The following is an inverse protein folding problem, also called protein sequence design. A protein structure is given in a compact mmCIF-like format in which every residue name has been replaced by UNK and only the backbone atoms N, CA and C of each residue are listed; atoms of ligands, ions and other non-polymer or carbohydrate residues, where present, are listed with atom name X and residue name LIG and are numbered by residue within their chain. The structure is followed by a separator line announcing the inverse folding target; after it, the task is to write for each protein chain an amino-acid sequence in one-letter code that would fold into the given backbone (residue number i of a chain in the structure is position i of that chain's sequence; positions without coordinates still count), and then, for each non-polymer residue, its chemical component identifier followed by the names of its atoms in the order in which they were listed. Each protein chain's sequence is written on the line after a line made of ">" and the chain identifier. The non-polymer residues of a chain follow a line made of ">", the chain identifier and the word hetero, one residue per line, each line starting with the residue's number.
data_IF_913054537696
#
_entry.id   IF_913054537696
#
_cell.length_a   1.000
_cell.length_b   1.000
_cell.length_c   1.000
_cell.angle_alpha   90.00
_cell.angle_beta   90.00
_cell.angle_gamma   90.00
#
_symmetry.space_group_name_H-M   'P 1'
#
loop_
_entity.id
_entity.type
_entity.pdbx_description
1 polymer ?
#
# COMPACT_ATOMS: atom_id res chain seq x y z
N UNK A 1 29.34 -9.72 -17.97
CA UNK A 1 27.98 -10.45 -18.13
C UNK A 1 27.03 -9.90 -16.96
N UNK A 2 26.54 -8.84 -16.38
CA UNK A 2 26.04 -7.87 -15.54
C UNK A 2 24.79 -7.10 -16.23
N UNK A 3 23.60 -7.63 -16.83
CA UNK A 3 23.10 -6.98 -17.11
C UNK A 3 21.50 -7.57 -16.41
N UNK A 4 21.45 -7.85 -15.82
CA UNK A 4 20.16 -8.77 -14.77
C UNK A 4 19.89 -7.98 -13.84
N UNK A 5 20.53 -6.61 -13.14
CA UNK A 5 20.11 -6.27 -11.84
C UNK A 5 19.40 -5.04 -11.99
N UNK A 6 19.93 -4.69 -13.05
CA UNK A 6 18.78 -2.68 -13.19
C UNK A 6 17.44 -3.16 -13.31
N UNK A 7 16.89 -4.10 -14.11
CA UNK A 7 15.18 -4.17 -14.34
C UNK A 7 14.52 -4.89 -13.12
N UNK A 8 15.06 -5.41 -12.15
CA UNK A 8 14.39 -5.65 -10.87
C UNK A 8 14.49 -4.91 -10.48
N UNK A 9 15.19 -3.96 -10.18
CA UNK A 9 15.47 -2.33 -9.26
C UNK A 9 14.70 -1.61 -9.43
N UNK A 10 14.03 -1.65 -11.29
CA UNK A 10 13.00 -0.12 -11.39
C UNK A 10 11.94 -0.97 -11.14
N UNK A 11 11.55 -2.28 -11.49
CA UNK A 11 10.23 -2.53 -10.95
C UNK A 11 9.75 -2.90 -9.78
N UNK A 12 10.67 -2.73 -9.07
CA UNK A 12 10.24 -3.12 -7.91
C UNK A 12 10.02 -1.11 -6.91
N UNK A 13 10.75 -0.67 -7.73
CA UNK A 13 10.40 1.02 -7.31
C UNK A 13 8.96 1.28 -7.62
N UNK A 14 8.74 0.87 -9.08
CA UNK A 14 7.72 1.36 -9.49
C UNK A 14 6.24 0.61 -8.78
N UNK A 15 6.33 -0.64 -8.24
CA UNK A 15 5.63 -1.24 -7.50
C UNK A 15 5.27 -0.57 -6.24
N UNK A 16 6.66 0.01 -5.38
CA UNK A 16 6.39 1.03 -4.51
C UNK A 16 5.83 1.86 -4.44
N UNK A 17 6.22 2.77 -5.41
CA UNK A 17 5.48 3.87 -5.56
C UNK A 17 3.86 4.04 -5.89
N UNK A 18 3.66 2.91 -6.52
CA UNK A 18 2.27 2.75 -7.03
C UNK A 18 1.50 2.15 -5.57
N UNK A 19 2.22 1.64 -4.58
CA UNK A 19 1.41 1.00 -3.35
C UNK A 19 1.63 2.51 -2.20
N UNK A 20 2.98 3.32 -2.23
CA UNK A 20 2.11 4.44 -2.09
C UNK A 20 1.27 5.42 -1.96
N UNK A 21 1.05 5.87 -3.43
CA UNK A 21 -0.23 6.23 -4.06
C UNK A 21 -1.22 5.81 -3.53
N UNK A 22 -1.93 4.47 -3.95
CA UNK A 22 -2.79 3.82 -3.65
C UNK A 22 -3.21 3.70 -1.74
N UNK A 23 -2.18 3.68 -1.00
CA UNK A 23 -2.52 3.85 0.22
C UNK A 23 -2.88 5.33 0.58
N UNK A 24 -1.81 6.22 0.40
CA UNK A 24 -2.00 7.73 0.89
C UNK A 24 -3.73 8.12 0.10
N UNK A 25 -3.97 7.24 -1.26
CA UNK A 25 -5.44 8.07 -1.58
C UNK A 25 -6.85 7.50 -0.74
N UNK A 26 -6.46 6.13 -0.28
CA UNK A 26 -7.29 5.05 1.07
C UNK A 26 -7.08 6.37 2.40
N UNK A 27 -5.77 6.45 2.32
CA UNK A 27 -5.62 7.24 3.86
C UNK A 27 -6.30 8.89 3.59
N UNK A 28 -6.35 9.76 3.01
CA UNK A 28 -7.50 10.94 2.63
C UNK A 28 -8.81 10.56 2.37
N UNK A 29 -9.04 9.26 2.10
CA UNK A 29 -10.50 9.11 1.65
C UNK A 29 -11.31 8.48 2.83
N UNK A 30 -10.83 7.76 3.83
CA UNK A 30 -11.22 6.78 4.80
C UNK A 30 -10.23 7.25 6.29
N UNK A 31 -9.77 8.02 6.37
CA UNK A 31 -9.18 8.32 7.34
C UNK A 31 -10.68 8.28 8.47
N UNK A 32 -10.23 7.63 9.78
CA UNK A 32 -11.19 7.42 10.96
C UNK A 32 -12.24 6.35 10.50
N UNK A 33 -12.56 6.17 9.51
CA UNK A 33 -13.48 4.64 9.07
C UNK A 33 -12.61 3.83 9.63
N UNK A 34 -13.98 2.58 9.96
CA UNK A 34 -13.41 1.51 10.67
C UNK A 34 -12.34 0.78 10.12
N UNK A 35 -11.73 0.00 10.72
CA UNK A 35 -10.10 -1.18 10.39
C UNK A 35 -10.97 -1.82 9.08
N UNK A 36 -12.07 -2.55 9.22
CA UNK A 36 -12.42 -3.68 8.36
C UNK A 36 -12.89 -2.91 6.91
N UNK A 37 -13.51 -2.06 7.22
CA UNK A 37 -13.99 -0.91 5.92
C UNK A 37 -12.68 -0.58 5.13
N UNK A 38 -11.75 -0.25 5.58
CA UNK A 38 -10.23 -0.14 4.88
C UNK A 38 -9.45 -1.09 4.66
N UNK A 39 -9.55 -2.46 5.56
CA UNK A 39 -8.76 -3.67 4.94
C UNK A 39 -9.68 -4.50 3.35
N UNK A 40 -11.32 -3.44 3.60
CA UNK A 40 -12.14 -4.41 2.27
C UNK A 40 -11.67 -3.04 0.90
N UNK A 41 -11.48 -2.01 1.10
CA UNK A 41 -11.19 -0.84 0.34
C UNK A 41 -9.70 -1.21 -0.31
N UNK A 42 -8.46 -1.42 0.69
CA UNK A 42 -6.81 -1.67 0.53
C UNK A 42 -6.89 -3.14 -0.41
N UNK A 43 -7.97 -4.56 0.06
CA UNK A 43 -8.08 -5.71 -1.07
C UNK A 43 -8.13 -5.18 -2.47
N UNK A 44 -9.22 -4.26 -2.40
CA UNK A 44 -9.79 -4.03 -3.95
C UNK A 44 -8.83 -3.48 -5.00
N UNK A 45 -8.11 -2.83 -4.04
CA UNK A 45 -7.44 -1.61 -4.74
C UNK A 45 -5.66 -2.53 -4.71
N UNK A 46 -5.51 -3.02 -4.03
CA UNK A 46 -4.06 -3.82 -4.05
C UNK A 46 -4.10 -5.27 -4.51
N UNK A 47 -4.94 -5.32 -5.15
CA UNK A 47 -4.84 -6.99 -5.83
C UNK A 47 -3.85 -7.03 -7.02
N UNK A 48 -3.75 -6.73 -7.70
CA UNK A 48 -2.60 -6.60 -8.05
C UNK A 48 -1.13 -5.59 -7.86
N UNK A 49 -1.28 -5.65 -6.64
CA UNK A 49 0.35 -5.00 -5.85
C UNK A 49 1.19 -6.44 -5.19
N UNK A 50 2.40 -6.74 -5.90
CA UNK A 50 3.38 -7.75 -5.23
C UNK A 50 4.08 -7.06 -3.88
N UNK A 51 4.36 -7.82 -3.21
CA UNK A 51 4.90 -7.46 -2.05
C UNK A 51 4.12 -7.21 -0.45
N UNK A 52 2.95 -6.83 -0.41
CA UNK A 52 1.98 -6.85 0.74
C UNK A 52 1.53 -8.13 0.69
N UNK A 53 1.89 -8.63 2.16
CA UNK A 53 0.99 -9.44 3.46
C UNK A 53 -0.50 -9.16 3.80
N UNK A 54 -1.14 -9.92 4.03
CA UNK A 54 -2.13 -9.76 5.01
C UNK A 54 -2.52 -9.50 6.14
N UNK A 55 -1.21 -9.54 7.00
CA UNK A 55 -0.46 -8.73 7.75
C UNK A 55 -0.65 -7.14 7.38
N UNK A 56 0.42 -6.77 7.12
CA UNK A 56 1.52 -5.65 6.19
C UNK A 56 -0.51 -4.68 5.76
N UNK A 57 -1.07 -5.59 5.27
CA UNK A 57 -2.54 -4.94 4.53
C UNK A 57 -3.51 -4.85 5.86
N UNK A 58 -3.58 -5.46 7.27
CA UNK A 58 -4.14 -5.18 8.37
C UNK A 58 -3.23 -3.81 8.97
N UNK A 59 -2.18 -4.08 9.11
CA UNK A 59 -1.49 -2.46 10.14
C UNK A 59 -1.61 -1.54 9.44
N UNK A 60 -1.76 -1.79 7.76
CA UNK A 60 -1.59 -0.28 7.04
C UNK A 60 -3.81 0.37 7.89
N UNK A 61 -4.61 -0.79 7.49
CA UNK A 61 -5.96 -0.25 7.63
C UNK A 61 -6.22 0.37 9.01
N UNK A 62 -5.47 -0.09 10.23
CA UNK A 62 -4.75 -0.08 11.55
C UNK A 62 -4.78 2.25 11.69
N UNK A 63 -3.92 1.69 10.98
CA UNK A 63 -3.22 2.93 11.07
C UNK A 63 -4.10 4.13 10.03
N UNK A 64 -4.61 3.82 9.00
CA UNK A 64 -4.83 4.74 8.39
C UNK A 64 -6.76 4.96 9.44
N UNK A 65 -6.84 4.37 10.08
CA UNK A 65 -8.82 4.12 10.59
C UNK A 65 -8.51 4.78 11.64
N UNK A 66 -7.25 5.09 12.27
CA UNK A 66 -6.99 6.20 13.51
C UNK A 66 -6.26 7.38 12.89
N UNK A 67 -6.72 7.39 11.61
CA UNK A 67 -6.29 9.18 10.93
C UNK A 67 -5.03 9.37 10.75
N UNK A 68 -4.18 8.12 10.73
CA UNK A 68 -2.51 8.04 10.18
C UNK A 68 -2.69 8.35 8.83
N UNK A 69 -1.71 8.82 7.87
CA UNK A 69 -1.35 8.20 6.85
C UNK A 69 0.29 7.58 7.06
N UNK A 70 0.31 6.04 6.79
CA UNK A 70 0.42 5.14 6.53
C UNK A 70 1.94 5.41 5.25
N UNK A 71 1.81 6.51 4.36
CA UNK A 71 2.96 6.44 3.73
C UNK A 71 3.91 6.87 3.51
N UNK A 72 3.94 8.07 4.70
CA UNK A 72 5.04 8.04 5.02
C UNK A 72 5.37 9.58 4.61
N UNK A 73 4.80 10.13 3.31
CA UNK A 73 5.00 11.57 3.04
C UNK A 73 4.68 12.49 3.79
#
# INVERSE_FOLDING_TARGET
>A
MAETSLTSTDVEHEANRLLFRIVHEVAVGHAGADVSQVVAVLRRRLVNVPGLDGQGLRRIAEEISVGRDPSGL
#
